data_IF_000188599128
#
_entry.id   IF_000188599128
#
_cell.length_a   1.000
_cell.length_b   1.000
_cell.length_c   1.000
_cell.angle_alpha   90.00
_cell.angle_beta   90.00
_cell.angle_gamma   90.00
#
_symmetry.space_group_name_H-M   'P 1'
#
loop_
_entity.id
_entity.type
_entity.pdbx_description
1 polymer ?
#
# COMPACT_ATOMS: atom_id res chain seq x y z
N UNK A 1 -11.61 -32.61 -3.27
CA UNK A 1 -10.42 -31.82 -3.42
C UNK A 1 -10.50 -30.89 -4.56
N UNK A 2 -10.42 -29.43 -3.49
CA UNK A 2 -9.97 -28.35 -4.38
C UNK A 2 -9.10 -27.92 -4.73
N UNK A 3 -8.98 -27.77 -6.63
CA UNK A 3 -8.47 -27.61 -7.62
C UNK A 3 -7.98 -25.92 -8.11
N UNK A 4 -6.96 -25.45 -8.52
CA UNK A 4 -7.12 -24.14 -8.43
C UNK A 4 -6.17 -24.18 -10.34
N UNK A 5 -6.50 -23.70 -11.22
CA UNK A 5 -6.24 -24.14 -12.67
C UNK A 5 -6.49 -22.69 -13.57
N UNK A 6 -5.78 -22.75 -14.76
CA UNK A 6 -6.76 -21.69 -15.60
C UNK A 6 -7.92 -22.27 -16.08
N UNK A 7 -8.57 -21.63 -17.09
CA UNK A 7 -9.87 -22.14 -17.82
C UNK A 7 -9.07 -23.05 -18.71
N UNK A 8 -10.06 -24.60 -19.38
CA UNK A 8 -9.22 -25.00 -20.55
C UNK A 8 -10.02 -25.00 -21.81
N UNK A 9 -10.79 -24.20 -22.10
CA UNK A 9 -11.84 -23.82 -22.75
C UNK A 9 -12.75 -22.95 -22.85
N UNK A 10 -13.32 -22.07 -23.82
CA UNK A 10 -14.30 -20.88 -23.57
C UNK A 10 -15.48 -21.09 -22.59
N UNK A 11 -15.78 -22.65 -22.44
CA UNK A 11 -16.95 -23.23 -21.52
C UNK A 11 -16.76 -22.52 -20.47
N UNK A 12 -15.58 -23.12 -19.71
CA UNK A 12 -15.03 -22.86 -18.77
C UNK A 12 -14.68 -21.32 -18.03
N UNK A 13 -14.39 -20.31 -19.35
CA UNK A 13 -14.42 -19.07 -19.26
C UNK A 13 -16.12 -18.09 -18.65
N UNK A 14 -16.96 -18.95 -19.55
CA UNK A 14 -18.47 -18.62 -18.78
C UNK A 14 -18.38 -18.73 -17.51
N UNK A 15 -17.89 -19.54 -17.09
CA UNK A 15 -17.99 -20.07 -15.41
C UNK A 15 -17.93 -18.56 -14.41
N UNK A 16 -16.97 -17.90 -15.16
CA UNK A 16 -16.74 -16.64 -14.35
C UNK A 16 -18.01 -15.72 -14.30
N UNK A 17 -18.55 -15.55 -15.59
CA UNK A 17 -19.82 -15.20 -15.07
C UNK A 17 -20.57 -15.63 -14.48
N UNK A 18 -21.31 -16.48 -14.70
CA UNK A 18 -22.06 -17.36 -13.75
C UNK A 18 -21.62 -16.95 -12.58
N UNK A 19 -19.84 -17.22 -12.12
CA UNK A 19 -19.92 -16.78 -10.43
C UNK A 19 -19.45 -15.74 -9.65
N UNK A 20 -19.36 -14.50 -10.78
CA UNK A 20 -20.02 -13.18 -11.01
C UNK A 20 -21.18 -12.92 -9.99
N UNK A 21 -22.25 -13.42 -10.89
CA UNK A 21 -23.70 -13.31 -10.25
C UNK A 21 -24.11 -14.05 -8.94
N UNK A 22 -23.02 -14.98 -9.14
CA UNK A 22 -23.48 -16.02 -7.85
C UNK A 22 -23.04 -15.52 -6.19
N UNK A 23 -21.74 -14.74 -6.54
CA UNK A 23 -21.08 -14.00 -5.51
C UNK A 23 -21.51 -12.92 -4.95
N UNK A 24 -21.70 -12.22 -6.04
CA UNK A 24 -22.58 -10.66 -5.58
C UNK A 24 -23.64 -9.91 -6.14
N UNK A 25 -24.57 -11.19 -6.81
CA UNK A 25 -25.87 -10.87 -7.01
C UNK A 25 -25.61 -9.64 -8.38
N UNK A 26 -24.32 -9.36 -9.27
CA UNK A 26 -24.51 -8.26 -10.07
C UNK A 26 -25.30 -8.47 -11.36
N UNK A 27 -25.91 -6.98 -11.53
CA UNK A 27 -26.65 -6.70 -12.65
C UNK A 27 -25.67 -7.21 -14.04
N UNK A 28 -26.11 -7.70 -15.32
CA UNK A 28 -25.39 -7.71 -16.11
C UNK A 28 -24.59 -6.79 -17.12
N UNK A 29 -24.85 -5.30 -16.83
CA UNK A 29 -24.32 -4.28 -16.92
C UNK A 29 -22.16 -4.28 -16.03
N UNK A 30 -22.51 -5.09 -14.56
CA UNK A 30 -21.62 -4.71 -13.61
C UNK A 30 -20.83 -6.40 -14.11
N UNK A 31 -20.83 -6.70 -14.60
CA UNK A 31 -20.71 -8.32 -14.76
C UNK A 31 -19.37 -8.05 -16.00
N UNK A 32 -18.25 -8.55 -16.14
CA UNK A 32 -16.99 -8.69 -16.74
C UNK A 32 -17.78 -10.05 -18.07
N UNK A 33 -18.24 -9.65 -18.94
CA UNK A 33 -18.28 -10.45 -19.94
C UNK A 33 -17.16 -11.12 -20.41
N UNK A 34 -17.50 -12.33 -21.11
CA UNK A 34 -16.70 -13.74 -21.61
C UNK A 34 -15.91 -13.34 -22.74
N UNK A 35 -16.53 -12.51 -23.45
CA UNK A 35 -15.55 -12.18 -24.76
C UNK A 35 -14.60 -11.35 -23.85
N UNK A 36 -14.49 -10.21 -23.10
CA UNK A 36 -13.72 -9.23 -22.72
C UNK A 36 -12.83 -10.09 -21.47
N UNK A 37 -12.95 -11.14 -20.64
CA UNK A 37 -12.32 -12.47 -19.97
C UNK A 37 -11.21 -12.57 -21.09
N UNK A 38 -11.97 -13.01 -22.17
CA UNK A 38 -11.15 -13.68 -23.31
C UNK A 38 -10.06 -13.43 -23.53
N UNK A 39 -10.21 -11.80 -24.12
CA UNK A 39 -9.44 -10.98 -25.12
C UNK A 39 -8.27 -10.66 -23.84
N UNK A 40 -8.65 -10.49 -22.26
CA UNK A 40 -7.97 -10.18 -21.49
C UNK A 40 -6.92 -11.27 -21.63
N UNK A 41 -7.63 -12.30 -21.31
CA UNK A 41 -6.28 -13.58 -21.37
C UNK A 41 -5.10 -14.04 -22.38
N UNK A 42 -5.72 -13.03 -23.54
CA UNK A 42 -5.08 -13.48 -24.85
C UNK A 42 -3.82 -12.52 -24.91
N UNK A 43 -4.60 -11.03 -24.56
CA UNK A 43 -3.38 -9.86 -24.37
C UNK A 43 -2.35 -10.17 -22.72
N UNK A 44 -2.26 -11.17 -22.23
CA UNK A 44 -1.48 -11.99 -21.22
C UNK A 44 -1.73 -11.32 -20.19
N UNK A 45 -3.27 -11.19 -19.67
CA UNK A 45 -3.87 -11.39 -18.77
C UNK A 45 -4.27 -13.09 -18.24
N UNK A 46 -4.19 -12.89 -16.39
CA UNK A 46 -4.64 -14.37 -16.17
C UNK A 46 -6.10 -14.65 -15.79
N UNK A 47 -6.49 -16.10 -15.80
CA UNK A 47 -7.75 -16.20 -15.38
C UNK A 47 -7.69 -16.88 -14.34
N UNK A 48 -8.50 -18.15 -13.28
CA UNK A 48 -7.82 -19.06 -12.56
C UNK A 48 -9.12 -19.13 -12.18
N UNK A 49 -10.13 -20.89 -12.35
CA UNK A 49 -11.16 -20.99 -11.46
C UNK A 49 -10.54 -22.17 -10.42
N UNK A 50 -11.73 -22.13 -9.54
CA UNK A 50 -11.71 -22.97 -8.42
C UNK A 50 -12.17 -23.90 -8.48
N UNK A 51 -12.37 -24.99 -8.09
CA UNK A 51 -13.48 -26.42 -8.38
C UNK A 51 -13.18 -27.24 -7.27
N UNK A 52 -14.41 -27.72 -6.85
CA UNK A 52 -14.72 -28.89 -5.48
C UNK A 52 -14.96 -30.13 -6.94
N UNK A 53 -14.34 -30.78 -7.01
CA UNK A 53 -14.41 -32.02 -7.89
C UNK A 53 -14.42 -31.14 -9.29
N UNK A 54 -15.99 -31.37 -9.81
CA UNK A 54 -16.27 -30.81 -11.13
C UNK A 54 -16.92 -29.10 -10.86
N UNK A 55 -17.60 -28.93 -9.69
CA UNK A 55 -18.48 -27.83 -9.45
C UNK A 55 -17.43 -26.57 -9.13
N UNK A 56 -17.55 -25.33 -10.04
CA UNK A 56 -17.18 -24.20 -10.17
C UNK A 56 -17.27 -23.56 -8.77
N UNK A 57 -16.61 -22.73 -7.55
CA UNK A 57 -16.61 -22.57 -6.30
C UNK A 57 -16.01 -21.20 -6.05
N UNK A 58 -14.98 -20.89 -7.22
CA UNK A 58 -14.49 -19.39 -7.13
C UNK A 58 -13.93 -19.38 -8.37
N UNK A 59 -12.95 -17.82 -8.52
CA UNK A 59 -12.35 -17.67 -9.37
C UNK A 59 -11.51 -16.00 -9.18
N UNK A 60 -10.84 -15.71 -9.97
CA UNK A 60 -9.78 -14.87 -9.54
C UNK A 60 -9.33 -14.25 -11.29
N UNK A 61 -9.42 -13.06 -11.76
CA UNK A 61 -8.74 -12.49 -13.06
C UNK A 61 -8.17 -11.21 -12.70
N UNK A 62 -7.06 -10.76 -13.47
CA UNK A 62 -6.29 -9.33 -13.46
C UNK A 62 -5.73 -9.84 -15.16
N UNK A 63 -5.11 -8.41 -15.53
CA UNK A 63 -4.06 -7.91 -16.14
C UNK A 63 -3.07 -7.12 -16.07
N UNK A 64 -2.03 -6.99 -17.32
CA UNK A 64 -0.80 -6.08 -16.85
C UNK A 64 -1.04 -4.85 -16.67
N UNK A 65 -0.46 -4.17 -16.20
CA UNK A 65 -0.83 -2.92 -15.67
C UNK A 65 0.72 -2.04 -15.79
N UNK A 66 0.76 -0.44 -15.72
CA UNK A 66 1.91 0.11 -16.16
C UNK A 66 1.62 1.10 -14.49
N UNK A 67 2.29 1.00 -13.66
CA UNK A 67 2.57 2.26 -12.71
C UNK A 67 4.26 2.73 -12.44
N UNK A 68 4.57 4.09 -12.71
CA UNK A 68 5.17 4.84 -11.88
C UNK A 68 6.48 4.35 -12.75
N UNK A 69 6.47 4.05 -14.01
CA UNK A 69 7.59 3.38 -14.77
C UNK A 69 7.99 2.17 -14.97
N UNK A 70 6.97 0.80 -14.31
CA UNK A 70 7.36 -0.17 -13.66
C UNK A 70 6.03 -0.93 -14.11
N UNK A 71 6.26 -2.21 -14.43
CA UNK A 71 5.59 -3.47 -14.65
C UNK A 71 4.50 -3.54 -13.49
N UNK A 72 3.46 -4.00 -13.46
CA UNK A 72 2.54 -4.48 -12.40
C UNK A 72 1.57 -5.66 -12.67
N UNK A 73 1.11 -6.39 -11.83
CA UNK A 73 -0.12 -7.16 -12.01
C UNK A 73 -1.32 -6.69 -11.73
N UNK A 74 -1.94 -5.96 -12.35
CA UNK A 74 -3.46 -5.66 -12.12
C UNK A 74 -4.58 -6.93 -11.56
N UNK A 75 -4.77 -7.29 -10.37
CA UNK A 75 -5.66 -8.23 -9.89
C UNK A 75 -7.26 -7.99 -9.26
N UNK A 76 -7.89 -7.48 -10.84
CA UNK A 76 -9.22 -6.94 -10.71
C UNK A 76 -10.43 -7.37 -9.38
N UNK A 77 -10.34 -9.07 -9.96
CA UNK A 77 -11.66 -9.50 -9.21
C UNK A 77 -11.62 -10.85 -8.51
N UNK A 78 -11.97 -11.14 -7.55
CA UNK A 78 -11.48 -12.45 -6.79
C UNK A 78 -13.18 -12.86 -6.24
N UNK A 79 -13.39 -13.76 -6.13
CA UNK A 79 -14.79 -14.38 -5.68
C UNK A 79 -14.29 -15.54 -4.60
N UNK A 80 -15.44 -16.33 -4.19
CA UNK A 80 -15.37 -17.45 -3.74
C UNK A 80 -17.22 -17.45 -3.43
N UNK A 81 -17.55 -18.61 -3.58
CA UNK A 81 -19.49 -18.82 -3.41
C UNK A 81 -19.37 -18.49 -2.54
N UNK A 82 -20.60 -18.07 -1.54
CA UNK A 82 -21.08 -18.03 -0.06
C UNK A 82 -20.85 -19.55 0.86
N UNK A 83 -20.93 -20.53 0.33
CA UNK A 83 -21.39 -21.45 1.02
C UNK A 83 -19.80 -22.00 1.25
N UNK A 84 -19.02 -21.71 0.40
CA UNK A 84 -17.07 -21.88 0.87
C UNK A 84 -16.14 -20.63 1.52
N UNK A 85 -16.90 -19.72 1.41
CA UNK A 85 -16.40 -18.81 2.22
C UNK A 85 -15.76 -19.38 3.30
N UNK A 86 -15.02 -18.60 4.46
CA UNK A 86 -14.27 -18.78 5.68
C UNK A 86 -13.48 -19.90 5.41
N UNK A 87 -13.77 -21.16 4.51
CA UNK A 87 -12.49 -21.99 4.42
C UNK A 87 -11.37 -21.58 3.97
N UNK A 88 -11.09 -20.64 3.77
CA UNK A 88 -9.26 -20.47 3.02
C UNK A 88 -9.58 -20.45 1.79
N UNK A 89 -10.54 -20.73 1.00
CA UNK A 89 -10.24 -20.69 0.06
C UNK A 89 -9.91 -19.32 -0.92
N UNK A 90 -10.16 -18.64 -0.92
CA UNK A 90 -9.91 -17.19 -1.20
C UNK A 90 -8.62 -17.10 -1.24
N UNK A 91 -7.72 -17.10 -0.01
CA UNK A 91 -6.52 -17.30 0.20
C UNK A 91 -5.86 -18.50 -0.79
N UNK A 92 -6.07 -19.49 -1.07
CA UNK A 92 -5.34 -20.45 -1.67
C UNK A 92 -5.69 -20.01 -3.12
N UNK A 93 -6.73 -19.09 -3.77
CA UNK A 93 -6.66 -18.88 -4.98
C UNK A 93 -5.80 -17.76 -5.33
N UNK A 94 -5.82 -16.43 -4.39
CA UNK A 94 -4.80 -15.23 -3.87
C UNK A 94 -3.27 -16.18 -4.39
N UNK A 95 -2.49 -17.15 -3.64
CA UNK A 95 -1.27 -17.87 -3.96
C UNK A 95 -1.16 -18.76 -4.84
N UNK A 96 -2.47 -19.06 -5.26
CA UNK A 96 -2.33 -20.05 -6.66
C UNK A 96 -2.22 -18.30 -8.27
N UNK A 97 -2.54 -17.61 -7.92
CA UNK A 97 -2.57 -16.21 -8.64
C UNK A 97 -0.59 -15.62 -8.28
N UNK A 98 -0.65 -15.23 -7.57
CA UNK A 98 0.77 -15.18 -7.03
C UNK A 98 1.90 -16.10 -7.78
N UNK A 99 1.85 -17.23 -7.63
CA UNK A 99 2.71 -18.10 -8.29
C UNK A 99 2.89 -17.77 -9.98
N UNK A 100 1.29 -17.87 -10.75
CA UNK A 100 1.33 -17.72 -12.30
C UNK A 100 1.43 -16.54 -12.22
N UNK A 101 1.71 -15.42 -11.89
CA UNK A 101 2.14 -13.91 -11.84
C UNK A 101 3.65 -13.60 -11.58
N UNK A 102 4.27 -14.49 -10.87
CA UNK A 102 5.91 -14.48 -10.56
C UNK A 102 6.47 -15.32 -11.82
N UNK A 103 5.66 -16.44 -12.34
CA UNK A 103 6.36 -16.90 -13.33
C UNK A 103 6.18 -16.26 -14.74
N UNK A 104 5.40 -15.32 -14.72
CA UNK A 104 5.62 -14.28 -16.02
C UNK A 104 6.19 -13.00 -15.67
N UNK A 105 6.99 -12.91 -14.86
CA UNK A 105 8.40 -11.98 -14.20
C UNK A 105 7.91 -10.72 -13.44
N UNK A 106 6.31 -11.22 -13.47
CA UNK A 106 6.07 -9.59 -12.36
C UNK A 106 6.44 -10.21 -10.91
N UNK A 107 6.98 -8.75 -10.09
CA UNK A 107 7.35 -8.49 -8.81
C UNK A 107 6.52 -7.92 -7.86
N UNK A 108 5.52 -7.54 -8.49
CA UNK A 108 4.30 -6.65 -7.42
C UNK A 108 3.20 -7.00 -8.62
N UNK A 109 1.88 -7.18 -7.36
CA UNK A 109 -0.04 -6.83 -7.95
C UNK A 109 -0.17 -5.85 -7.17
N UNK A 110 -1.36 -5.39 -7.81
CA UNK A 110 -1.74 -4.04 -7.33
C UNK A 110 -3.65 -4.21 -7.36
N UNK A 111 -4.36 -3.85 -6.54
CA UNK A 111 -5.70 -3.99 -6.65
C UNK A 111 -6.16 -2.63 -5.15
N UNK A 112 -7.92 -2.41 -5.49
CA UNK A 112 -8.20 -1.26 -4.61
C UNK A 112 -9.33 -2.45 -3.52
N UNK A 113 -9.66 -1.52 -2.46
CA UNK A 113 -10.48 -2.29 -1.37
C UNK A 113 -11.49 -1.24 -0.45
N UNK A 114 -12.15 -1.57 -0.12
CA UNK A 114 -13.26 -0.46 0.93
C UNK A 114 -12.33 -0.75 2.40
N UNK A 115 -11.63 0.44 2.72
CA UNK A 115 -10.84 0.59 3.80
C UNK A 115 -11.57 0.25 5.21
N UNK A 116 -13.03 0.43 4.90
CA UNK A 116 -14.18 0.69 6.58
C UNK A 116 -14.53 -0.68 7.14
N UNK A 117 -14.08 -1.77 5.88
CA UNK A 117 -14.60 -3.01 5.75
C UNK A 117 -13.95 -3.84 6.35
N UNK A 118 -13.91 -4.79 7.95
CA UNK A 118 -12.80 -5.64 8.78
C UNK A 118 -12.45 -6.72 7.57
N UNK A 119 -13.24 -6.96 6.98
CA UNK A 119 -13.49 -8.69 6.00
C UNK A 119 -11.73 -8.12 5.60
N UNK A 120 -12.19 -7.26 4.46
CA UNK A 120 -11.12 -6.60 3.26
C UNK A 120 -9.53 -6.33 3.94
N UNK A 121 -9.53 -5.47 5.07
CA UNK A 121 -8.45 -5.60 5.70
C UNK A 121 -7.80 -6.97 6.13
N UNK A 122 -8.64 -7.53 7.01
CA UNK A 122 -7.94 -9.05 7.44
C UNK A 122 -7.66 -10.00 6.56
N UNK A 123 -8.51 -9.73 5.22
CA UNK A 123 -7.99 -10.36 3.55
C UNK A 123 -6.36 -9.97 2.95
N UNK A 124 -6.57 -8.63 2.85
CA UNK A 124 -5.84 -7.86 1.75
C UNK A 124 -4.24 -7.91 2.90
N UNK A 125 -4.61 -7.81 4.46
CA UNK A 125 -3.56 -7.07 4.73
C UNK A 125 -2.65 -8.12 5.15
N UNK A 126 -3.55 -8.95 6.26
CA UNK A 126 -3.23 -9.59 7.38
C UNK A 126 -3.00 -11.16 6.11
N UNK A 127 -4.11 -11.38 5.39
CA UNK A 127 -3.84 -12.93 4.84
C UNK A 127 -3.06 -12.95 3.77
N UNK A 128 -2.64 -12.03 3.26
CA UNK A 128 -1.99 -12.11 1.76
C UNK A 128 -0.62 -11.38 1.97
N UNK A 129 -0.75 -10.06 2.52
CA UNK A 129 0.91 -9.18 3.06
C UNK A 129 0.57 -8.44 1.90
N UNK A 130 -0.70 -7.64 1.95
CA UNK A 130 -0.33 -6.83 1.09
C UNK A 130 -0.49 -5.47 1.86
N UNK A 131 0.30 -4.29 0.78
CA UNK A 131 0.53 -2.59 1.82
C UNK A 131 -0.42 -2.10 0.69
N UNK A 132 -0.51 -0.85 2.18
CA UNK A 132 -1.47 0.35 1.35
C UNK A 132 -0.92 1.73 1.15
N UNK A 133 -0.27 2.63 0.35
CA UNK A 133 0.23 3.85 0.45
C UNK A 133 -0.80 4.67 -0.09
N UNK A 134 -1.74 4.49 -0.65
CA UNK A 134 -2.62 5.30 -1.06
C UNK A 134 -4.34 5.20 -0.96
N UNK A 135 -4.90 6.28 -0.58
CA UNK A 135 -5.84 5.97 -0.54
C UNK A 135 -6.78 7.36 -1.41
N UNK A 136 -7.82 6.86 -2.56
CA UNK A 136 -8.74 7.30 -3.62
C UNK A 136 -9.80 7.32 -3.36
N UNK A 137 -10.54 8.95 -2.92
CA UNK A 137 -11.28 9.44 -2.76
C UNK A 137 -12.49 9.66 -4.06
N UNK A 138 -13.77 8.64 -3.71
CA UNK A 138 -14.52 8.11 -4.55
C UNK A 138 -14.49 7.63 -5.86
N UNK A 139 -13.33 6.50 -5.83
CA UNK A 139 -12.72 6.25 -6.99
C UNK A 139 -13.48 6.07 -8.11
N UNK A 140 -14.61 5.31 -7.90
CA UNK A 140 -15.95 4.75 -8.32
C UNK A 140 -17.48 5.86 -8.64
N UNK A 141 -16.97 7.32 -7.90
CA UNK A 141 -18.14 8.44 -8.04
C UNK A 141 -19.39 7.04 -7.56
N UNK A 142 -20.63 7.91 -7.83
CA UNK A 142 -22.18 6.59 -7.30
C UNK A 142 -21.93 5.72 -7.89
N UNK A 143 -22.12 4.63 -7.33
CA UNK A 143 -22.59 3.37 -7.61
C UNK A 143 -24.10 2.72 -7.66
N UNK A 144 -24.48 2.45 -8.51
CA UNK A 144 -26.09 2.40 -8.57
C UNK A 144 -26.52 0.98 -8.55
N UNK A 145 -25.59 -0.45 -8.27
CA UNK A 145 -25.97 -1.44 -8.93
C UNK A 145 -24.86 -2.04 -7.61
N UNK A 146 -25.57 -3.60 -7.15
CA UNK A 146 -24.59 -4.44 -7.06
C UNK A 146 -24.66 -4.43 -5.38
N UNK A 147 -23.55 -4.95 -5.04
CA UNK A 147 -23.19 -4.81 -3.31
C UNK A 147 -22.36 -3.61 -2.76
N UNK A 148 -22.16 -2.87 -3.66
CA UNK A 148 -21.58 -1.20 -3.35
C UNK A 148 -22.96 0.10 -3.94
N UNK A 149 -23.92 -0.09 -4.12
CA UNK A 149 -24.74 0.60 -4.45
C UNK A 149 -24.89 1.70 -3.13
N UNK A 150 -25.02 2.66 -3.48
CA UNK A 150 -25.31 3.71 -2.38
C UNK A 150 -24.21 4.57 -1.51
N UNK A 151 -22.92 3.56 -2.15
CA UNK A 151 -21.67 3.67 -0.69
C UNK A 151 -20.39 4.99 -2.05
N UNK A 152 -20.30 5.62 -0.20
CA UNK A 152 -18.82 6.22 -0.88
C UNK A 152 -17.96 5.34 -1.30
N UNK A 153 -17.05 5.57 -2.42
CA UNK A 153 -16.20 4.40 -3.26
C UNK A 153 -14.79 4.76 -2.92
N UNK A 154 -14.95 5.34 -1.88
CA UNK A 154 -13.37 5.56 -0.84
C UNK A 154 -12.24 4.14 -1.33
N UNK A 155 -11.51 4.08 -1.45
CA UNK A 155 -10.50 2.73 -1.75
C UNK A 155 -8.69 3.17 -1.64
N UNK A 156 -8.88 2.18 -0.44
CA UNK A 156 -7.33 1.81 -0.83
C UNK A 156 -6.59 0.92 -1.72
N UNK A 157 -5.73 1.61 -2.28
CA UNK A 157 -4.77 0.93 -3.59
C UNK A 157 -3.87 0.46 -2.65
N UNK A 158 -3.53 -1.11 -2.83
CA UNK A 158 -2.79 -1.89 -2.22
C UNK A 158 -2.04 -2.36 -3.41
N UNK A 159 -0.25 -2.50 -2.90
CA UNK A 159 0.33 -3.32 -3.51
C UNK A 159 0.90 -4.68 -2.72
N UNK A 160 0.63 -5.72 -3.49
CA UNK A 160 1.24 -6.80 -3.10
C UNK A 160 2.64 -7.57 -3.24
N UNK A 161 3.22 -7.16 -2.61
CA UNK A 161 4.83 -7.30 -3.00
C UNK A 161 5.39 -8.73 -2.91
N UNK A 162 4.86 -9.65 -4.41
CA UNK A 162 5.22 -10.47 -4.58
C UNK A 162 6.42 -11.76 -4.25
N UNK A 163 7.74 -11.19 -4.48
CA UNK A 163 8.57 -11.62 -3.77
C UNK A 163 8.93 -11.74 -2.65
N UNK A 164 8.57 -10.82 -2.00
CA UNK A 164 9.09 -10.56 -0.50
C UNK A 164 8.82 -11.55 0.53
N UNK A 165 9.62 -11.38 1.67
CA UNK A 165 10.16 -13.02 2.25
C UNK A 165 8.82 -12.77 3.29
N UNK A 166 8.16 -11.58 3.73
CA UNK A 166 6.89 -11.69 4.98
C UNK A 166 5.86 -12.45 3.78
N UNK A 167 5.21 -12.12 2.29
CA UNK A 167 4.47 -12.98 1.38
C UNK A 167 5.11 -14.24 1.39
N UNK A 168 6.02 -14.95 1.46
CA UNK A 168 6.41 -15.92 1.12
C UNK A 168 5.96 -17.08 2.51
N UNK A 169 6.54 -15.93 3.83
CA UNK A 169 6.33 -16.91 5.12
C UNK A 169 4.44 -16.80 5.19
N UNK A 170 4.19 -16.22 5.11
CA UNK A 170 2.04 -16.01 5.26
C UNK A 170 2.10 -16.87 4.28
N UNK A 171 2.58 -17.37 2.31
CA UNK A 171 1.78 -18.63 1.94
C UNK A 171 2.54 -19.84 2.95
N UNK A 172 3.37 -20.03 3.43
CA UNK A 172 3.83 -21.17 4.03
C UNK A 172 3.11 -21.77 5.35
N UNK A 173 2.66 -20.53 5.87
CA UNK A 173 1.99 -21.01 7.18
C UNK A 173 0.39 -20.86 7.46
N UNK A 174 -0.26 -20.82 6.00
CA UNK A 174 -1.20 -20.51 5.55
C UNK A 174 -2.09 -19.94 6.38
N UNK A 175 -1.32 -19.29 7.35
CA UNK A 175 -2.40 -18.08 8.37
C UNK A 175 -2.09 -16.70 8.51
N UNK A 176 -2.89 -16.21 8.65
CA UNK A 176 -2.83 -14.59 8.48
C UNK A 176 -2.39 -14.13 9.66
N UNK A 177 -1.74 -12.89 9.75
CA UNK A 177 -1.02 -12.24 10.76
C UNK A 177 -1.49 -11.07 11.52
N UNK A 178 -1.34 -11.32 12.05
CA UNK A 178 -2.10 -9.84 12.86
C UNK A 178 -0.53 -9.22 14.12
N UNK A 179 -1.19 -7.91 14.44
CA UNK A 179 -0.34 -7.20 15.32
C UNK A 179 -0.87 -7.83 16.61
N UNK A 180 0.14 -7.53 17.86
CA UNK A 180 -0.53 -8.42 19.14
C UNK A 180 -1.36 -7.25 19.68
N UNK A 181 -1.24 -5.99 19.72
CA UNK A 181 -1.82 -5.13 20.48
C UNK A 181 -0.91 -3.61 19.69
N UNK A 182 -1.57 -2.21 20.09
CA UNK A 182 -1.18 -0.78 19.65
C UNK A 182 -1.01 -0.39 21.06
N UNK A 183 0.14 0.05 21.00
CA UNK A 183 0.84 1.08 22.03
C UNK A 183 -0.29 2.51 21.86
N UNK A 184 -1.03 3.11 23.15
CA UNK A 184 -1.52 4.32 23.00
C UNK A 184 -1.18 5.40 22.51
N UNK A 185 -0.09 5.57 22.24
CA UNK A 185 1.06 6.99 21.45
C UNK A 185 0.60 6.58 20.32
N UNK A 186 0.48 5.79 19.22
CA UNK A 186 0.25 5.34 18.21
C UNK A 186 -1.19 5.85 17.80
N UNK A 187 -2.08 5.51 18.43
CA UNK A 187 -3.20 6.37 17.75
C UNK A 187 -3.92 7.47 17.01
N UNK A 188 -3.59 7.64 15.69
CA UNK A 188 -4.47 9.15 15.59
C UNK A 188 -5.79 8.90 15.16
N UNK A 189 -6.33 7.86 15.09
CA UNK A 189 -8.00 7.63 15.27
C UNK A 189 -7.92 6.55 16.05
N UNK A 190 -8.96 6.84 17.14
CA UNK A 190 -9.82 5.94 18.04
C UNK A 190 -11.40 5.58 17.69
N UNK A 191 -12.18 4.50 17.69
CA UNK A 191 -13.07 4.59 18.70
C UNK A 191 -13.37 4.61 19.85
N UNK A 192 -14.34 6.29 19.98
CA UNK A 192 -14.56 6.30 21.72
C UNK A 192 -16.35 6.57 21.39
N UNK A 193 -17.12 5.86 22.62
CA UNK A 193 -18.44 4.93 22.71
C UNK A 193 -19.34 5.12 21.19
N UNK A 194 -18.51 4.65 20.01
CA UNK A 194 -18.82 4.24 18.76
C UNK A 194 -18.79 4.91 17.48
N UNK A 195 -18.15 6.45 17.95
CA UNK A 195 -18.17 7.50 16.90
C UNK A 195 -16.23 7.69 17.29
N UNK A 196 -16.28 7.98 15.73
CA UNK A 196 -14.69 8.56 15.50
C UNK A 196 -14.06 9.39 16.43
N UNK A 197 -13.04 9.39 17.01
CA UNK A 197 -11.75 10.60 18.42
C UNK A 197 -10.92 10.29 17.17
N UNK A 198 -10.78 11.64 16.74
CA UNK A 198 -9.51 12.00 16.11
C UNK A 198 -8.40 12.60 17.10
N UNK A 199 -7.49 12.31 17.27
CA UNK A 199 -5.91 12.61 17.87
C UNK A 199 -4.68 13.15 17.39
N UNK A 200 -4.51 14.43 18.66
CA UNK A 200 -3.35 14.78 18.09
C UNK A 200 -1.85 13.66 18.16
N UNK A 201 -1.25 13.62 17.02
CA UNK A 201 -0.18 12.53 16.91
C UNK A 201 1.52 13.17 16.60
N UNK A 202 2.05 12.53 17.01
CA UNK A 202 3.58 12.57 16.62
C UNK A 202 3.86 11.77 15.61
N UNK A 203 4.07 13.09 14.55
CA UNK A 203 4.60 12.25 13.16
C UNK A 203 6.44 12.05 13.08
N UNK A 204 6.86 12.28 14.79
CA UNK A 204 8.28 11.44 14.59
C UNK A 204 8.30 10.10 15.14
N UNK A 205 7.06 9.93 15.32
CA UNK A 205 6.98 8.30 15.92
C UNK A 205 7.45 7.02 14.49
N UNK A 206 7.71 6.20 14.85
CA UNK A 206 7.57 5.29 13.61
C UNK A 206 6.30 4.17 12.83
N UNK A 207 5.97 4.65 14.49
CA UNK A 207 4.08 3.81 13.77
C UNK A 207 3.20 4.56 13.99
N UNK A 208 2.50 4.11 13.52
CA UNK A 208 0.54 5.09 13.82
C UNK A 208 0.00 3.37 13.81
N UNK A 209 -1.13 4.10 14.55
CA UNK A 209 -2.59 3.32 14.05
C UNK A 209 -3.84 4.32 14.02
N UNK A 210 -4.70 3.61 13.03
CA UNK A 210 -5.69 3.92 12.37
C UNK A 210 -7.08 3.25 13.15
N UNK A 211 -8.22 3.15 14.40
CA UNK A 211 -8.72 2.33 14.51
C UNK A 211 -10.02 2.56 13.53
N UNK A 212 -10.91 1.30 14.06
CA UNK A 212 -12.34 1.55 12.73
C UNK A 212 -13.28 1.09 13.73
N UNK A 213 -14.67 0.99 13.78
CA UNK A 213 -15.43 0.03 14.01
C UNK A 213 -15.75 -1.17 13.11
N UNK A 214 -15.55 -2.13 14.38
CA UNK A 214 -15.55 -3.48 13.88
C UNK A 214 -16.81 -4.10 12.84
N UNK A 215 -17.93 -3.08 13.37
CA UNK A 215 -19.07 -3.70 12.48
C UNK A 215 -19.80 -2.89 11.29
N UNK A 216 -18.91 -2.30 10.59
CA UNK A 216 -19.15 -1.08 9.55
C UNK A 216 -20.55 -1.59 8.71
N UNK A 217 -20.93 -3.11 8.31
CA UNK A 217 -21.34 -3.88 7.43
C UNK A 217 -23.13 -3.50 7.97
N UNK A 218 -23.24 -3.70 9.97
CA UNK A 218 -24.39 -3.55 10.54
C UNK A 218 -24.92 -2.23 10.50
N UNK A 219 -23.87 -1.10 10.34
CA UNK A 219 -24.07 0.21 10.65
C UNK A 219 -24.19 0.84 9.35
N UNK A 220 -23.74 0.23 8.41
CA UNK A 220 -24.59 0.66 7.12
C UNK A 220 -25.97 0.85 7.44
N UNK A 221 -26.73 -0.19 7.44
CA UNK A 221 -28.28 -0.92 7.27
C UNK A 221 -28.76 0.34 8.51
N UNK A 222 -28.39 0.80 9.35
CA UNK A 222 -29.08 1.44 10.46
C UNK A 222 -28.76 2.88 10.82
N UNK A 223 -27.76 3.18 10.03
CA UNK A 223 -27.45 4.74 10.12
C UNK A 223 -25.85 5.05 9.12
N UNK A 224 -26.45 5.43 7.86
CA UNK A 224 -25.27 5.85 6.75
C UNK A 224 -25.02 7.16 6.83
N UNK A 225 -25.43 8.07 7.66
CA UNK A 225 -24.69 9.40 8.20
C UNK A 225 -23.38 9.04 8.97
N UNK A 226 -23.48 7.99 10.02
CA UNK A 226 -22.52 7.40 11.10
C UNK A 226 -21.78 7.53 9.94
N UNK A 227 -21.79 6.39 8.93
CA UNK A 227 -20.74 5.71 7.94
C UNK A 227 -20.35 6.55 7.10
N UNK A 228 -20.55 7.80 6.99
CA UNK A 228 -19.83 8.91 6.37
C UNK A 228 -19.19 9.77 7.26
N UNK A 229 -19.42 9.89 8.46
CA UNK A 229 -18.47 10.35 9.37
C UNK A 229 -17.21 9.39 9.65
N UNK A 230 -17.25 7.86 9.54
CA UNK A 230 -16.09 7.40 9.54
C UNK A 230 -15.13 7.40 8.69
N UNK A 231 -15.91 7.87 7.10
CA UNK A 231 -15.08 8.13 6.00
C UNK A 231 -14.13 9.41 5.82
N UNK A 232 -14.96 10.01 6.52
CA UNK A 232 -14.62 11.59 6.71
C UNK A 232 -13.12 11.89 7.61
N UNK A 233 -13.43 10.93 8.97
CA UNK A 233 -12.31 10.88 9.79
C UNK A 233 -11.53 9.56 9.64
N UNK A 234 -11.59 8.59 8.45
CA UNK A 234 -10.25 8.78 8.18
C UNK A 234 -9.94 9.22 7.14
N UNK A 235 -10.24 9.78 6.39
CA UNK A 235 -9.83 10.62 5.40
C UNK A 235 -8.83 11.66 6.11
N UNK A 236 -9.06 12.62 7.26
CA UNK A 236 -8.63 13.06 8.11
C UNK A 236 -6.83 12.52 8.96
N UNK A 237 -7.57 11.08 9.19
CA UNK A 237 -6.59 10.82 9.99
C UNK A 237 -5.33 10.03 8.78
N UNK A 238 -5.87 9.21 7.41
CA UNK A 238 -5.04 8.60 6.86
C UNK A 238 -4.08 9.74 6.08
N UNK A 239 -4.25 10.59 5.46
CA UNK A 239 -4.57 11.25 4.08
C UNK A 239 -2.77 11.82 5.05
N UNK A 240 -2.59 12.65 5.71
CA UNK A 240 -1.50 12.84 6.55
C UNK A 240 -0.09 11.87 6.76
N UNK A 241 -0.57 10.69 6.85
CA UNK A 241 -0.15 9.65 7.53
C UNK A 241 0.70 8.95 5.97
N UNK A 242 -0.08 9.10 5.09
CA UNK A 242 0.80 8.83 3.61
C UNK A 242 1.11 9.92 3.09
N UNK A 243 0.58 11.33 3.42
CA UNK A 243 1.57 12.80 2.92
C UNK A 243 2.88 12.62 3.44
N UNK A 244 3.32 11.91 4.84
CA UNK A 244 4.06 11.90 5.49
C UNK A 244 5.21 10.71 5.63
N UNK A 245 4.56 9.78 4.44
CA UNK A 245 5.18 8.61 4.08
C UNK A 245 5.11 7.07 4.92
N UNK A 246 4.01 7.35 5.91
CA UNK A 246 3.63 5.92 6.00
C UNK A 246 3.05 4.88 5.37
N UNK A 247 2.79 3.92 5.44
CA UNK A 247 2.22 2.66 4.80
C UNK A 247 1.20 1.28 5.72
N UNK A 248 0.44 1.39 5.42
CA UNK A 248 -0.50 -0.11 6.28
C UNK A 248 0.30 -1.13 5.90
N UNK A 249 0.84 -1.95 6.75
CA UNK A 249 1.36 -3.24 6.69
C UNK A 249 0.96 -3.98 7.51
N UNK A 250 0.03 -3.79 8.11
CA UNK A 250 -0.28 -4.88 9.56
C UNK A 250 -2.16 -4.35 9.80
N UNK A 251 -2.06 -4.85 10.67
CA UNK A 251 -3.44 -4.92 11.34
C UNK A 251 -3.72 -5.36 12.82
N UNK A 252 -4.17 -4.99 13.34
CA UNK A 252 -4.55 -5.16 14.93
C UNK A 252 -5.72 -5.82 15.08
N UNK A 253 -6.08 -6.75 15.56
CA UNK A 253 -6.91 -7.70 15.83
C UNK A 253 -7.87 -7.99 16.76
N UNK A 254 -8.77 -7.53 17.94
CA UNK A 254 -8.93 -8.69 19.07
C UNK A 254 -10.32 -8.31 19.03
N UNK A 255 -11.37 -8.57 20.25
CA UNK A 255 -12.34 -8.66 20.24
C UNK A 255 -12.77 -7.20 20.38
N UNK A 256 -12.40 -6.12 20.58
CA UNK A 256 -12.81 -5.11 21.19
C UNK A 256 -12.21 -3.90 20.06
N UNK A 257 -10.90 -3.97 19.44
CA UNK A 257 -9.74 -3.28 18.60
C UNK A 257 -9.94 -4.28 16.96
N UNK A 258 -10.69 -3.02 16.19
CA UNK A 258 -9.98 -3.11 14.95
C UNK A 258 -8.96 -1.85 14.67
N UNK A 259 -7.63 -2.24 14.10
CA UNK A 259 -7.11 -0.83 13.87
C UNK A 259 -6.16 -1.30 12.40
N UNK A 260 -5.98 -0.76 11.79
CA UNK A 260 -4.42 -0.55 10.71
C UNK A 260 -3.12 -0.22 11.22
N UNK A 261 -2.17 -0.88 11.31
CA UNK A 261 -0.68 0.03 11.60
C UNK A 261 -0.28 0.56 10.41
N UNK A 262 0.17 1.47 10.38
CA UNK A 262 1.11 2.27 9.62
C UNK A 262 2.61 2.43 10.38
N UNK A 263 3.45 2.27 9.26
CA UNK A 263 5.15 2.15 9.50
C UNK A 263 5.30 3.23 8.73
N UNK A 264 6.75 3.17 8.92
CA UNK A 264 7.71 4.41 8.38
C UNK A 264 8.70 4.39 8.21
N UNK A 265 10.02 4.43 7.12
CA UNK A 265 11.12 4.19 7.27
C UNK A 265 11.88 4.83 8.45
N UNK A 266 12.94 4.75 8.52
CA UNK A 266 13.44 6.05 9.83
C UNK A 266 14.04 6.56 8.96
N UNK A 267 14.35 8.13 9.46
CA UNK A 267 14.87 9.27 8.35
C UNK A 267 15.82 9.62 8.46
N UNK A 268 16.30 9.60 6.95
CA UNK A 268 17.74 9.89 6.36
C UNK A 268 17.42 11.14 5.68
N UNK A 269 19.10 12.14 5.57
CA UNK A 269 19.08 13.47 5.32
C UNK A 269 20.29 13.26 3.75
N UNK A 270 19.62 13.98 2.80
CA UNK A 270 20.30 14.72 1.92
C UNK A 270 21.09 15.79 2.79
N UNK A 271 22.53 16.15 2.78
CA UNK A 271 22.93 16.85 3.29
C UNK A 271 24.21 17.72 2.17
N UNK A 272 24.51 18.78 2.15
CA UNK A 272 25.25 19.49 1.25
C UNK A 272 26.19 20.38 2.32
N UNK A 273 27.19 20.07 2.22
CA UNK A 273 28.50 21.26 2.64
C UNK A 273 28.85 21.78 1.70
N UNK A 274 29.41 23.03 1.96
CA UNK A 274 29.91 24.25 1.28
C UNK A 274 31.40 23.83 2.70
N UNK A 275 32.38 23.65 1.39
CA UNK A 275 33.66 23.94 1.71
C UNK A 275 34.16 25.16 1.76
N UNK A 276 35.45 25.36 2.70
CA UNK A 276 36.53 26.78 2.74
C UNK A 276 36.75 27.29 1.58
N UNK A 277 37.18 26.25 0.22
CA UNK A 277 37.53 26.34 -1.24
C UNK A 277 35.77 26.76 -2.11
N UNK A 278 34.83 27.49 -1.62
CA UNK A 278 33.45 27.59 -2.16
C UNK A 278 33.39 26.58 -2.72
N UNK A 279 33.13 25.61 -2.74
CA UNK A 279 33.41 23.87 -3.22
C UNK A 279 31.90 23.31 -2.91
N UNK A 280 30.89 22.59 -3.25
CA UNK A 280 29.87 21.67 -2.57
C UNK A 280 30.56 20.17 -2.54
N UNK A 281 30.06 19.66 -1.42
CA UNK A 281 30.16 18.19 -0.64
C UNK A 281 28.84 17.88 -0.44
N UNK A 282 28.32 16.23 -1.02
CA UNK A 282 27.17 15.89 -1.11
C UNK A 282 27.16 14.85 0.07
N UNK A 283 26.33 14.20 0.87
CA UNK A 283 25.96 12.95 1.52
C UNK A 283 24.86 12.74 1.84
N UNK A 284 25.14 11.41 2.56
CA UNK A 284 24.17 11.00 3.43
C UNK A 284 24.21 10.92 5.11
N UNK A 285 23.16 10.65 5.36
CA UNK A 285 23.53 11.03 7.02
C UNK A 285 21.74 10.61 7.97
N UNK A 286 21.91 9.94 9.01
CA UNK A 286 20.77 9.65 9.83
C UNK A 286 21.00 11.00 10.81
N UNK A 287 21.93 11.81 11.27
CA UNK A 287 22.36 12.42 12.09
C UNK A 287 23.25 13.34 11.87
N UNK A 288 22.81 14.64 10.74
CA UNK A 288 24.04 15.29 10.25
C UNK A 288 24.69 16.67 10.73
N UNK A 289 24.29 16.84 12.09
CA UNK A 289 24.71 17.47 13.13
C UNK A 289 26.35 16.72 13.32
N UNK A 290 26.04 15.62 13.90
CA UNK A 290 26.94 14.08 14.41
C UNK A 290 28.24 14.43 12.91
N UNK A 291 27.37 14.17 11.78
CA UNK A 291 28.93 14.15 10.67
C UNK A 291 29.37 15.67 10.52
N UNK A 292 28.45 16.50 10.11
CA UNK A 292 29.49 18.20 9.95
C UNK A 292 30.44 18.23 11.31
N UNK A 293 30.43 17.43 12.46
CA UNK A 293 31.11 17.85 13.37
C UNK A 293 32.47 16.76 13.12
N UNK A 294 32.30 15.60 12.50
CA UNK A 294 33.24 14.80 11.95
C UNK A 294 33.96 15.02 11.14
N UNK A 295 33.02 15.68 9.65
CA UNK A 295 33.91 16.35 9.05
C UNK A 295 34.70 17.94 9.17
N UNK A 296 34.65 18.37 9.77
CA UNK A 296 35.26 19.26 10.77
C UNK A 296 36.71 19.01 11.64
N UNK A 297 36.68 17.91 12.30
CA UNK A 297 37.54 17.30 12.51
C UNK A 297 38.02 16.66 12.34
N UNK A 298 38.19 16.60 10.50
CA UNK A 298 39.23 15.59 9.86
C UNK A 298 38.65 14.46 9.27
N UNK A 299 37.80 13.62 10.63
CA UNK A 299 37.67 12.48 10.56
C UNK A 299 36.27 12.19 9.73
N UNK A 300 36.14 12.55 8.47
CA UNK A 300 34.71 12.53 7.40
C UNK A 300 35.16 12.13 6.31
N UNK A 301 34.99 12.57 5.22
CA UNK A 301 35.49 11.95 3.93
C UNK A 301 36.46 13.19 3.45
N UNK A 302 37.79 12.09 2.69
CA UNK A 302 39.20 12.42 2.25
C UNK A 302 39.13 13.93 1.40
N UNK A 303 37.75 13.97 0.90
CA UNK A 303 37.56 15.43 0.43
C UNK A 303 37.36 16.89 0.75
N UNK A 304 36.84 16.53 1.64
CA UNK A 304 36.39 17.50 3.02
C UNK A 304 36.99 17.75 3.84
N UNK A 305 38.21 16.92 4.52
CA UNK A 305 39.58 16.91 5.16
C UNK A 305 40.52 18.05 4.92
N UNK A 306 40.43 17.99 3.66
CA UNK A 306 41.49 18.80 3.37
C UNK A 306 40.95 20.16 3.19
N UNK A 307 39.76 20.46 3.35
CA UNK A 307 38.94 22.01 2.95
C UNK A 307 38.01 22.19 3.81
N UNK A 308 38.62 22.48 5.37
CA UNK A 308 37.86 22.54 6.49
C UNK A 308 38.25 23.93 6.51
N UNK A 309 37.33 24.60 7.24
CA UNK A 309 35.81 23.68 7.64
C UNK A 309 35.04 24.27 7.07
N UNK A 310 33.96 23.11 7.04
CA UNK A 310 32.88 23.25 6.18
C UNK A 310 31.47 23.48 6.81
N UNK A 311 30.41 24.04 6.12
CA UNK A 311 29.36 24.37 6.80
C UNK A 311 28.43 23.75 5.85
N UNK A 312 27.12 23.26 6.83
CA UNK A 312 25.92 23.36 6.42
C UNK A 312 25.22 23.75 5.88
N UNK A 313 24.73 24.11 4.31
CA UNK A 313 24.11 24.98 3.42
C UNK A 313 22.96 24.59 2.75
N UNK A 314 22.64 22.76 2.79
CA UNK A 314 21.16 22.39 2.53
C UNK A 314 20.79 21.38 3.42
N UNK A 315 19.99 20.64 3.49
CA UNK A 315 19.79 19.84 4.11
C UNK A 315 18.18 18.85 3.56
N UNK A 316 17.78 17.75 2.96
CA UNK A 316 16.56 17.62 2.72
C UNK A 316 16.64 16.39 3.29
N UNK A 317 15.37 16.19 4.34
CA UNK A 317 15.09 15.03 5.05
C UNK A 317 13.94 13.90 3.31
N UNK A 318 14.28 12.54 3.84
CA UNK A 318 13.57 11.99 3.33
C UNK A 318 13.26 10.47 4.58
N UNK A 319 12.89 9.07 4.06
CA UNK A 319 12.73 8.16 4.83
C UNK A 319 13.08 7.32 3.69
N UNK A 320 13.72 6.15 4.60
CA UNK A 320 15.11 4.98 3.99
C UNK A 320 15.93 4.97 3.65
N UNK A 321 17.55 4.29 3.26
CA UNK A 321 18.38 4.78 3.03
C UNK A 321 18.44 4.62 1.91
N UNK A 322 17.90 3.84 0.99
CA UNK A 322 17.34 3.41 -0.68
C UNK A 322 16.82 5.01 -1.21
N UNK A 323 15.91 5.52 -0.91
CA UNK A 323 15.95 6.63 -0.99
C UNK A 323 16.51 7.78 -0.64
N UNK A 324 17.50 7.91 -0.22
CA UNK A 324 18.50 8.98 0.45
C UNK A 324 19.34 8.76 -0.68
N UNK A 325 19.93 7.43 -0.91
CA UNK A 325 20.86 7.24 -1.90
C UNK A 325 20.50 7.69 -3.28
N UNK A 326 19.38 7.36 -3.79
CA UNK A 326 19.16 7.67 -5.18
C UNK A 326 18.57 9.52 -5.12
N UNK A 327 18.47 10.15 -3.67
CA UNK A 327 18.37 11.54 -3.80
C UNK A 327 20.05 11.72 -3.90
N UNK A 328 21.16 11.64 -3.20
CA UNK A 328 22.18 11.76 -3.49
C UNK A 328 23.40 11.71 -4.76
N UNK A 329 22.76 10.48 -4.95
CA UNK A 329 22.88 10.16 -6.68
C UNK A 329 22.26 11.12 -7.73
N UNK A 330 21.42 11.65 -7.71
CA UNK A 330 20.46 12.65 -8.52
C UNK A 330 21.44 14.19 -8.13
N UNK A 331 21.39 14.34 -7.01
CA UNK A 331 21.78 15.54 -7.13
C UNK A 331 23.19 15.62 -7.17
N UNK A 332 24.50 14.62 -7.11
CA UNK A 332 26.03 14.64 -7.63
C UNK A 332 25.19 14.88 -9.32
N UNK A 333 24.59 14.14 -10.09
CA UNK A 333 24.01 14.70 -11.69
C UNK A 333 23.54 16.43 -11.82
N UNK A 334 23.70 16.76 -10.93
CA UNK A 334 22.95 18.22 -11.42
C UNK A 334 24.49 18.82 -11.82
N UNK A 335 24.36 20.06 -12.70
CA UNK A 335 25.47 20.87 -12.89
C UNK A 335 25.72 22.08 -11.99
N UNK A 336 26.81 22.74 -11.99
CA UNK A 336 27.26 23.73 -10.90
C UNK A 336 25.94 24.76 -10.97
N UNK A 337 25.60 25.15 -11.78
CA UNK A 337 24.68 26.13 -11.77
C UNK A 337 23.01 25.77 -10.82
N UNK A 338 23.04 24.51 -11.19
CA UNK A 338 21.69 23.29 -10.68
C UNK A 338 21.84 23.16 -9.35
N UNK A 339 22.62 23.26 -8.71
CA UNK A 339 23.17 22.72 -7.81
C UNK A 339 22.96 24.75 -6.81
N UNK A 340 23.77 25.50 -7.19
CA UNK A 340 23.50 26.58 -6.35
C UNK A 340 22.12 26.97 -6.12
N UNK A 341 21.32 26.89 -7.63
CA UNK A 341 20.02 27.10 -7.32
C UNK A 341 19.24 26.43 -6.72
N UNK A 342 19.01 25.30 -6.67
CA UNK A 342 18.47 23.88 -5.61
C UNK A 342 19.05 24.02 -3.90
N UNK A 343 20.06 24.78 -4.15
CA UNK A 343 20.88 24.92 -2.53
C UNK A 343 19.82 26.19 -1.82
N UNK A 344 20.26 27.54 -2.88
CA UNK A 344 19.46 28.62 -2.14
C UNK A 344 18.23 28.33 -2.63
N UNK A 345 17.34 27.49 -3.16
CA UNK A 345 16.04 27.61 -3.04
C UNK A 345 15.34 26.60 -1.61
N UNK A 346 14.01 27.02 -1.11
CA UNK A 346 13.30 26.65 0.16
C UNK A 346 12.62 25.14 -0.83
N UNK A 347 13.04 24.72 -2.34
CA UNK A 347 12.10 23.72 -2.65
C UNK A 347 12.42 22.54 -2.04
N UNK A 348 11.64 21.51 -2.39
CA UNK A 348 11.45 20.08 -2.55
C UNK A 348 12.58 19.28 -3.20
N UNK A 349 13.44 18.66 -3.32
CA UNK A 349 14.07 18.11 -4.08
C UNK A 349 13.99 16.38 -4.18
N UNK A 350 13.23 15.72 -5.33
CA UNK A 350 12.47 14.53 -6.02
C UNK A 350 11.72 14.18 -4.44
N UNK A 351 10.77 14.75 -3.73
CA UNK A 351 10.19 14.52 -2.64
C UNK A 351 10.61 14.75 -1.76
N UNK A 352 11.66 15.29 -1.61
CA UNK A 352 12.30 15.10 -0.25
C UNK A 352 12.31 16.64 0.73
N UNK A 353 11.74 16.35 1.94
CA UNK A 353 11.22 17.97 2.30
C UNK A 353 12.47 18.19 2.98
N UNK A 354 12.78 19.81 2.59
CA UNK A 354 13.77 21.14 2.68
C UNK A 354 13.49 20.73 4.35
N UNK A 355 14.86 20.51 5.26
CA UNK A 355 14.76 21.18 6.36
C UNK A 355 16.39 21.93 6.27
N UNK A 356 16.04 22.90 7.79
CA UNK A 356 16.80 23.93 8.06
C UNK A 356 17.99 23.57 8.95
#
# INVERSE_FOLDING_TARGET
MITIRPPRNPAEVRLIEVLQRQIWGMDDLAITPYNTLHALEHAGGLLLLAFDGEHPIGFTFGFPGYRGGKSIFWSHMTGVLPEYQRQGIGRKIKFAQRQHVMERGYTAAGWTFDPLRQKNAVFNIAALGAVCRQLHIELYGEMSDGINAGLVSDRFEVEWPLTHPHVEKLSNSGQPAFARSVPSEFYVLRVANGEPLLLNYDYTLPEAAIELPAEVDQMRQKSPEKVRRWYHALREAIIPLFDAGYWVDQICLSPDVFAYILRRDKAWYLYVLETAAGTFYTGIATDVEKRLKQHNTGKGAKYTSLRRPVKVVAVWETFGRSKATQLEYAFKQLSRSQKIRMVASHETFLGAKRVQ
#
